data_IF_424929286802
#
_entry.id   IF_424929286802
#
_cell.length_a   1.000
_cell.length_b   1.000
_cell.length_c   1.000
_cell.angle_alpha   90.00
_cell.angle_beta   90.00
_cell.angle_gamma   90.00
#
_symmetry.space_group_name_H-M   'P 1'
#
loop_
_entity.id
_entity.type
_entity.pdbx_description
1 polymer ?
#
# COMPACT_ATOMS: atom_id res chain seq x y z
N UNK A 1 -5.31 -20.71 -6.88
CA UNK A 1 -5.70 -19.74 -7.60
C UNK A 1 -4.89 -18.48 -8.45
N UNK A 2 -4.17 -17.92 -8.14
CA UNK A 2 -2.79 -17.33 -8.38
C UNK A 2 -2.29 -17.77 -9.37
N UNK A 3 -1.42 -18.92 -9.09
CA UNK A 3 -0.03 -19.42 -9.98
C UNK A 3 -0.89 -20.15 -11.02
N UNK A 4 -2.09 -20.38 -11.53
CA UNK A 4 -2.46 -20.59 -12.53
C UNK A 4 -2.57 -19.50 -13.82
N UNK A 5 -2.80 -17.97 -13.13
CA UNK A 5 -3.01 -17.15 -14.01
C UNK A 5 -0.96 -16.60 -14.35
N UNK A 6 -0.18 -17.16 -13.97
CA UNK A 6 0.95 -16.81 -14.34
C UNK A 6 1.45 -15.81 -13.09
N UNK A 7 0.79 -15.62 -11.92
CA UNK A 7 0.93 -14.41 -11.20
C UNK A 7 2.00 -14.82 -10.30
N UNK A 8 3.36 -14.07 -10.47
CA UNK A 8 4.36 -14.62 -9.46
C UNK A 8 4.63 -13.38 -8.47
N UNK A 9 4.12 -13.27 -7.60
CA UNK A 9 4.40 -12.35 -6.10
C UNK A 9 4.36 -13.09 -4.93
N UNK A 10 5.16 -12.65 -4.15
CA UNK A 10 5.87 -12.46 -2.73
C UNK A 10 4.96 -13.94 -2.37
N UNK A 11 3.70 -13.60 -2.08
CA UNK A 11 2.48 -13.94 -1.31
C UNK A 11 2.70 -15.54 -2.01
N UNK A 12 2.41 -15.39 -3.28
CA UNK A 12 2.44 -16.78 -4.12
C UNK A 12 3.68 -18.06 -3.98
N UNK A 13 4.83 -17.22 -4.34
CA UNK A 13 6.37 -18.23 -4.04
C UNK A 13 6.34 -18.45 -2.61
N UNK A 14 6.68 -17.69 -1.75
CA UNK A 14 6.57 -17.74 -0.08
C UNK A 14 5.91 -17.86 0.38
N UNK A 15 4.37 -17.94 -0.14
CA UNK A 15 3.37 -17.59 0.68
C UNK A 15 2.86 -16.91 1.52
N UNK A 16 1.77 -17.09 2.26
CA UNK A 16 0.60 -15.39 3.08
C UNK A 16 1.36 -15.46 4.47
N UNK A 17 1.78 -16.38 5.30
CA UNK A 17 2.25 -16.37 6.32
C UNK A 17 3.88 -15.66 6.27
N UNK A 18 4.81 -15.86 5.51
CA UNK A 18 6.59 -14.92 5.82
C UNK A 18 5.70 -13.65 5.16
N UNK A 19 5.32 -13.81 4.09
CA UNK A 19 4.75 -12.39 3.48
C UNK A 19 4.12 -11.21 4.29
N UNK A 20 3.30 -11.46 4.82
CA UNK A 20 2.54 -10.68 5.83
C UNK A 20 3.82 -10.58 7.53
N UNK A 21 4.41 -11.75 7.26
CA UNK A 21 4.98 -11.35 8.56
C UNK A 21 6.26 -10.27 7.99
N UNK A 22 6.48 -10.14 7.04
CA UNK A 22 8.17 -9.28 6.27
C UNK A 22 7.15 -8.24 6.22
N UNK A 23 5.60 -7.90 5.77
CA UNK A 23 5.18 -6.68 5.44
C UNK A 23 5.09 -6.13 7.36
N UNK A 24 4.67 -6.96 8.28
CA UNK A 24 4.53 -5.91 9.46
C UNK A 24 5.96 -5.85 9.87
N UNK A 25 7.07 -6.51 10.00
CA UNK A 25 8.42 -6.39 10.35
C UNK A 25 8.66 -5.15 9.23
N UNK A 26 8.80 -5.00 8.24
CA UNK A 26 8.93 -3.52 7.44
C UNK A 26 8.30 -2.41 7.64
N UNK A 27 7.02 -2.52 7.94
CA UNK A 27 6.24 -1.40 8.71
C UNK A 27 6.82 -1.03 9.93
N UNK A 28 6.88 -1.75 10.63
CA UNK A 28 7.50 -1.38 11.85
C UNK A 28 9.03 -0.64 11.85
N UNK A 29 10.40 -1.18 10.93
CA UNK A 29 11.25 -0.93 10.33
C UNK A 29 10.61 0.72 10.18
N UNK A 30 9.95 0.71 8.93
CA UNK A 30 9.95 2.13 8.41
C UNK A 30 9.55 3.22 9.38
N UNK A 31 8.46 2.92 10.63
CA UNK A 31 8.11 3.75 11.92
C UNK A 31 9.53 4.08 12.39
N UNK A 32 10.01 2.83 12.95
CA UNK A 32 11.28 3.12 13.52
C UNK A 32 12.71 4.59 12.89
N UNK A 33 12.83 3.77 11.57
CA UNK A 33 13.78 4.52 10.69
C UNK A 33 13.27 6.03 10.81
N UNK A 34 12.02 6.46 10.65
CA UNK A 34 11.00 7.70 10.22
C UNK A 34 11.39 8.63 11.62
N UNK A 35 11.63 7.91 12.52
CA UNK A 35 12.16 8.72 14.21
C UNK A 35 13.26 8.67 14.15
N UNK A 36 14.18 8.24 13.99
CA UNK A 36 15.85 8.33 13.76
C UNK A 36 16.22 8.73 12.90
N UNK A 37 15.26 9.77 11.85
CA UNK A 37 16.22 10.70 10.97
C UNK A 37 15.78 11.81 11.58
N UNK A 38 15.06 12.58 12.50
CA UNK A 38 14.86 13.16 13.67
C UNK A 38 14.06 14.51 13.04
N UNK A 39 13.76 13.93 11.74
CA UNK A 39 13.41 14.84 10.52
C UNK A 39 11.73 14.80 10.70
N UNK A 40 11.06 16.13 11.19
CA UNK A 40 9.77 16.26 11.45
C UNK A 40 9.00 16.04 9.91
N UNK A 41 9.68 16.48 9.11
CA UNK A 41 8.80 16.13 7.76
C UNK A 41 8.76 14.55 7.44
N UNK A 42 9.79 13.59 7.83
CA UNK A 42 9.64 11.83 7.55
C UNK A 42 8.37 11.33 8.71
N UNK A 43 8.70 12.11 9.84
CA UNK A 43 7.94 11.53 11.13
C UNK A 43 6.45 11.64 10.41
N UNK A 44 6.18 12.96 10.19
CA UNK A 44 4.78 13.64 10.13
C UNK A 44 4.15 12.88 8.53
N UNK A 45 5.28 12.37 7.97
CA UNK A 45 4.34 11.75 6.78
C UNK A 45 4.63 10.20 6.50
N UNK A 46 5.48 9.59 7.01
CA UNK A 46 6.36 8.30 7.02
C UNK A 46 5.95 7.68 8.48
N UNK A 47 5.99 8.19 9.45
CA UNK A 47 5.95 8.04 10.92
C UNK A 47 4.62 7.81 11.06
N UNK A 48 4.02 8.67 10.52
CA UNK A 48 2.15 8.52 11.04
C UNK A 48 1.49 7.55 10.26
N UNK A 49 2.12 7.33 8.95
CA UNK A 49 1.47 6.47 8.03
C UNK A 49 1.43 4.77 8.69
N UNK A 50 2.75 4.41 9.19
CA UNK A 50 3.05 3.23 9.15
C UNK A 50 2.93 2.94 10.88
N UNK A 51 2.68 4.26 11.63
CA UNK A 51 1.79 4.07 12.76
C UNK A 51 0.33 3.73 13.02
N UNK A 52 -0.62 4.02 11.88
CA UNK A 52 -1.64 4.22 11.91
C UNK A 52 -2.06 2.39 10.94
N UNK A 53 -0.85 2.45 10.33
CA UNK A 53 -0.96 0.87 9.49
C UNK A 53 -0.55 -0.62 10.38
N UNK A 54 0.42 -0.12 11.11
CA UNK A 54 1.14 -1.11 11.78
C UNK A 54 0.13 -1.97 12.60
N UNK A 55 -1.06 -1.23 13.49
CA UNK A 55 -1.50 -2.28 14.42
C UNK A 55 -3.02 -3.24 12.86
N UNK A 56 -3.36 -2.54 12.05
CA UNK A 56 -3.83 -3.09 10.91
C UNK A 56 -3.10 -4.38 10.14
N UNK A 57 -1.64 -4.05 10.16
CA UNK A 57 -0.67 -5.46 9.65
C UNK A 57 -0.69 -6.53 10.54
N UNK A 58 -0.89 -6.16 11.76
CA UNK A 58 -0.86 -7.10 13.03
C UNK A 58 -2.13 -8.17 12.64
N UNK A 59 -3.33 -7.02 13.07
CA UNK A 59 -4.42 -7.64 12.65
C UNK A 59 -4.52 -8.55 11.53
N UNK A 60 -4.43 -8.39 10.66
CA UNK A 60 -4.47 -9.40 9.64
C UNK A 60 -3.43 -9.94 9.62
N UNK A 61 -2.32 -10.13 10.25
CA UNK A 61 -1.12 -11.45 10.23
C UNK A 61 -1.94 -12.50 11.53
N UNK A 62 -2.66 -11.71 12.30
CA UNK A 62 -3.60 -12.75 13.53
C UNK A 62 -4.48 -13.62 12.80
N UNK A 63 -5.42 -12.80 12.04
CA UNK A 63 -6.63 -13.37 10.70
C UNK A 63 -6.04 -14.40 9.66
N UNK A 64 -4.92 -14.25 9.45
CA UNK A 64 -4.37 -15.59 8.42
C UNK A 64 -5.01 -14.88 7.03
N UNK A 65 -6.01 -14.07 7.14
CA UNK A 65 -7.01 -13.54 5.60
C UNK A 65 -6.17 -12.96 4.66
N UNK A 66 -6.09 -13.42 3.43
CA UNK A 66 -4.85 -12.70 2.41
C UNK A 66 -6.24 -11.45 2.14
N UNK A 67 -7.32 -11.28 1.98
CA UNK A 67 -8.39 -10.15 1.88
C UNK A 67 -8.48 -9.30 2.81
N UNK A 68 -7.94 -9.36 3.97
CA UNK A 68 -7.97 -8.28 4.91
C UNK A 68 -6.48 -7.44 4.51
N UNK A 69 -5.80 -8.35 3.81
CA UNK A 69 -4.51 -7.00 3.76
C UNK A 69 -4.95 -5.79 2.69
N UNK A 70 -5.32 -6.40 1.84
CA UNK A 70 -5.92 -4.56 1.21
C UNK A 70 -5.75 -3.89 1.84
N UNK A 71 -6.52 -3.26 3.23
CA UNK A 71 -7.18 -2.97 4.05
C UNK A 71 -5.77 -1.77 4.91
N UNK A 72 -4.73 -2.25 5.09
CA UNK A 72 -3.90 -2.06 5.93
C UNK A 72 -2.67 -1.25 4.42
N UNK A 73 -2.96 -1.86 3.63
CA UNK A 73 -1.89 -1.34 2.04
C UNK A 73 -2.59 0.09 1.74
N UNK A 74 -4.03 0.13 1.77
CA UNK A 74 -4.71 0.90 0.79
C UNK A 74 -4.83 2.40 2.13
N UNK A 75 -4.79 2.20 3.09
CA UNK A 75 -4.83 3.35 4.54
C UNK A 75 -3.62 3.65 4.44
N UNK A 76 -2.26 2.75 4.81
CA UNK A 76 -1.08 3.14 4.67
C UNK A 76 -0.54 4.07 2.88
N UNK A 77 -0.70 3.62 2.42
CA UNK A 77 -1.07 4.35 1.08
C UNK A 77 -1.53 6.02 1.02
N UNK A 78 -2.82 5.80 1.58
CA UNK A 78 -3.77 7.10 1.68
C UNK A 78 -3.09 8.23 2.62
N UNK A 79 -2.86 8.19 3.79
CA UNK A 79 -2.08 8.99 4.82
C UNK A 79 -0.70 8.70 4.50
N UNK A 80 0.29 8.13 4.12
CA UNK A 80 1.46 8.62 3.24
C UNK A 80 1.44 9.99 1.95
N UNK A 81 0.32 9.95 0.85
CA UNK A 81 -0.19 10.71 -0.05
C UNK A 81 -0.49 11.84 0.30
N UNK A 82 -1.16 12.16 1.28
CA UNK A 82 -2.09 12.69 2.24
C UNK A 82 -0.71 14.05 2.83
N UNK A 83 0.22 12.72 3.71
CA UNK A 83 1.13 13.28 4.27
C UNK A 83 2.08 14.17 3.40
N UNK A 84 2.40 13.79 2.20
CA UNK A 84 3.18 14.23 1.16
C UNK A 84 2.97 15.56 0.18
N UNK A 85 1.40 15.58 0.41
CA UNK A 85 0.45 16.65 -0.23
C UNK A 85 0.98 17.58 0.59
N UNK A 86 0.86 17.54 2.22
CA UNK A 86 1.16 19.04 2.77
C UNK A 86 1.68 19.41 2.48
N UNK A 87 3.02 18.53 2.40
CA UNK A 87 4.72 19.17 2.08
C UNK A 87 4.86 19.61 0.59
N UNK A 88 4.72 18.81 -0.55
CA UNK A 88 4.80 18.56 -2.27
C UNK A 88 3.01 18.45 -2.98
N UNK A 89 2.43 19.75 -2.58
CA UNK A 89 1.24 19.92 -3.13
C UNK A 89 1.35 19.88 -4.66
N UNK A 90 2.48 19.91 -5.40
CA UNK A 90 2.39 19.71 -6.33
C UNK A 90 2.63 17.68 -6.90
N UNK A 91 3.21 17.14 -5.58
CA UNK A 91 2.18 15.88 -6.11
C UNK A 91 1.03 15.53 -6.79
N UNK A 92 0.10 16.13 -5.93
CA UNK A 92 -1.03 16.10 -6.75
C UNK A 92 -1.25 16.07 -8.03
N UNK A 93 -1.11 16.48 -9.21
CA UNK A 93 -0.52 16.73 -10.21
C UNK A 93 -0.25 15.39 -10.72
N UNK A 94 1.13 14.54 -10.04
CA UNK A 94 1.33 13.44 -10.56
C UNK A 94 0.47 12.24 -10.30
N UNK A 95 -0.53 12.53 -8.74
CA UNK A 95 -1.62 11.25 -8.43
C UNK A 95 -2.72 11.94 -10.08
N UNK A 96 -3.38 12.41 -10.03
CA UNK A 96 -4.02 12.90 -11.50
C UNK A 96 -3.39 11.94 -12.14
N UNK A 97 -2.50 12.51 -12.80
CA UNK A 97 -1.91 12.28 -14.43
C UNK A 97 -1.62 10.19 -13.82
N UNK A 98 -0.76 9.92 -13.31
CA UNK A 98 -0.94 8.59 -12.70
C UNK A 98 -2.21 7.92 -12.71
N UNK A 99 -3.62 8.39 -12.12
CA UNK A 99 -4.69 7.64 -12.01
C UNK A 99 -4.81 7.89 -13.55
N UNK A 100 -5.47 8.91 -14.48
CA UNK A 100 -5.51 9.48 -15.64
C UNK A 100 -5.23 8.01 -16.29
N UNK A 101 -3.37 8.13 -16.46
CA UNK A 101 -2.69 7.15 -17.46
C UNK A 101 -2.94 5.72 -17.03
N UNK A 102 -3.15 5.38 -15.55
CA UNK A 102 -3.98 3.65 -15.65
C UNK A 102 -5.34 3.49 -16.18
N UNK A 103 -6.04 4.38 -15.97
CA UNK A 103 -7.57 4.45 -16.87
C UNK A 103 -7.79 3.81 -18.05
N UNK A 104 -6.55 5.28 -18.15
CA UNK A 104 -6.31 5.06 -20.34
C UNK A 104 -5.66 4.01 -20.98
N UNK A 105 -4.42 3.14 -19.66
CA UNK A 105 -3.91 1.75 -20.10
C UNK A 105 -4.82 1.05 -19.75
N UNK A 106 -5.90 0.80 -19.15
CA UNK A 106 -6.41 -0.15 -18.32
C UNK A 106 -8.14 -0.54 -20.07
N UNK A 107 -7.94 0.91 -19.84
CA UNK A 107 -9.52 0.55 -20.92
C UNK A 107 -8.95 0.54 -22.20
N UNK A 108 -8.23 0.88 -22.62
CA UNK A 108 -6.82 0.29 -24.08
C UNK A 108 -6.61 -0.89 -24.32
N UNK A 109 -5.80 -1.34 -22.78
CA UNK A 109 -5.58 -2.86 -23.17
C UNK A 109 -6.49 -4.15 -22.50
N UNK A 110 -7.08 -3.64 -21.54
CA UNK A 110 -7.97 -4.84 -21.47
C UNK A 110 -9.81 -4.14 -21.30
N UNK A 111 -9.93 -3.51 -21.91
CA UNK A 111 -11.58 -2.97 -22.15
C UNK A 111 -12.46 -2.62 -20.88
N UNK A 112 -11.92 -2.68 -19.80
CA UNK A 112 -11.85 -2.65 -18.79
C UNK A 112 -12.13 -1.34 -18.13
N UNK A 113 -13.02 -0.34 -17.27
CA UNK A 113 -13.20 0.91 -16.57
C UNK A 113 -12.26 0.78 -15.07
N UNK A 114 -11.35 1.08 -15.75
CA UNK A 114 -10.42 1.62 -14.15
C UNK A 114 -10.92 2.85 -13.39
N UNK A 115 -10.88 2.84 -12.07
CA UNK A 115 -10.99 1.51 -11.13
C UNK A 115 -11.75 1.03 -11.04
N UNK A 116 -11.88 -0.47 -11.02
CA UNK A 116 -13.27 -0.89 -10.89
C UNK A 116 -13.32 -1.27 -8.89
N UNK A 117 -15.02 -0.75 -8.19
CA UNK A 117 -15.18 -0.52 -7.46
C UNK A 117 -15.95 -1.82 -6.86
N UNK A 118 -16.50 -2.82 -8.34
CA UNK A 118 -17.39 -3.78 -7.90
C UNK A 118 -16.13 -5.00 -7.55
N UNK A 119 -16.52 -5.69 -6.24
CA UNK A 119 -16.12 -6.70 -5.82
C UNK A 119 -16.88 -8.39 -7.07
N UNK A 120 -16.61 -8.42 -8.26
CA UNK A 120 -16.61 -9.41 -8.77
C UNK A 120 -15.07 -10.27 -8.92
#
# INVERSE_FOLDING_TARGET
RSRKFGKRTAAVHYGIKPTLTAAFVLDGLALVSSILTFELVIISTVGIAALISLPLFWKTRKEMNPKAVFLPVKFSMLFLAVGVLIYLPLFLFLIIGNYAACRFYYRRRFGIEYPNLDKK
#
